data_IF_902124330650
#
_entry.id   IF_902124330650
#
_cell.length_a   1.000
_cell.length_b   1.000
_cell.length_c   1.000
_cell.angle_alpha   90.00
_cell.angle_beta   90.00
_cell.angle_gamma   90.00
#
_symmetry.space_group_name_H-M   'P 1'
#
loop_
_entity.id
_entity.type
_entity.pdbx_description
1 polymer ?
#
# COMPACT_ATOMS: atom_id res chain seq x y z
N UNK A 1 9.45 25.35 -0.60
CA UNK A 1 8.98 23.72 -0.34
C UNK A 1 10.33 23.01 -0.88
N UNK A 2 11.22 22.28 -0.17
CA UNK A 2 12.16 21.46 -1.31
C UNK A 2 11.73 20.04 -1.54
N UNK A 3 10.97 19.01 -0.50
CA UNK A 3 10.64 17.81 -0.23
C UNK A 3 9.20 17.36 0.21
N UNK A 4 8.40 17.01 -0.76
CA UNK A 4 6.90 16.65 -0.39
C UNK A 4 7.03 15.01 0.02
N UNK A 5 7.14 14.66 1.18
CA UNK A 5 6.16 12.71 1.51
C UNK A 5 4.80 12.87 1.61
N UNK A 6 4.26 11.93 0.89
CA UNK A 6 2.95 11.19 0.86
C UNK A 6 2.59 10.13 0.43
N UNK A 7 1.69 10.02 1.96
CA UNK A 7 1.00 8.33 2.05
C UNK A 7 0.47 8.07 0.98
N UNK A 8 -0.24 8.90 -0.54
CA UNK A 8 -1.65 8.49 -1.42
C UNK A 8 -0.78 8.43 -2.33
N UNK A 9 -0.65 7.19 -3.13
CA UNK A 9 -0.05 7.38 -4.48
C UNK A 9 -0.22 8.52 -5.85
N UNK A 10 -1.93 8.32 -5.19
CA UNK A 10 -2.95 9.07 -6.44
C UNK A 10 -1.86 10.86 -6.11
N UNK A 11 -2.05 11.53 -4.82
CA UNK A 11 -1.40 12.91 -4.79
C UNK A 11 0.67 12.69 -4.99
N UNK A 12 0.72 11.63 -5.16
CA UNK A 12 2.07 11.36 -5.58
C UNK A 12 2.38 11.60 -6.94
N UNK A 13 0.95 11.07 -7.75
CA UNK A 13 1.69 10.96 -9.43
C UNK A 13 0.84 12.40 -9.60
N UNK A 14 0.05 13.28 -9.03
CA UNK A 14 -0.23 14.73 -9.15
C UNK A 14 0.54 15.86 -8.99
N UNK A 15 0.90 15.20 -7.73
CA UNK A 15 2.39 16.18 -7.45
C UNK A 15 3.82 16.17 -8.19
N UNK A 16 4.12 15.06 -8.47
CA UNK A 16 5.14 14.80 -9.58
C UNK A 16 4.88 14.77 -11.06
N UNK A 17 4.11 14.66 -11.34
CA UNK A 17 4.07 14.84 -12.76
C UNK A 17 2.81 15.30 -13.14
N UNK A 18 1.87 16.24 -12.66
CA UNK A 18 0.95 17.05 -13.22
C UNK A 18 1.33 18.40 -12.78
N UNK A 19 1.75 18.79 -11.69
CA UNK A 19 2.02 20.16 -11.10
C UNK A 19 3.28 20.96 -11.64
N UNK A 20 3.73 20.11 -12.29
CA UNK A 20 5.22 20.40 -12.84
C UNK A 20 4.60 21.80 -14.63
N UNK A 21 3.36 21.57 -14.51
CA UNK A 21 2.42 21.88 -15.79
C UNK A 21 1.95 23.44 -15.11
N UNK A 22 1.75 23.33 -13.94
CA UNK A 22 1.17 24.46 -13.00
C UNK A 22 2.55 24.99 -12.69
N UNK A 23 3.82 25.03 -12.96
CA UNK A 23 5.01 25.77 -12.28
C UNK A 23 5.32 25.07 -11.04
N UNK A 24 4.45 24.19 -10.16
CA UNK A 24 4.85 23.24 -9.02
C UNK A 24 6.11 22.26 -9.45
N UNK A 25 6.92 23.06 -8.80
CA UNK A 25 8.83 22.03 -8.87
C UNK A 25 9.79 21.80 -7.39
N UNK A 26 8.69 20.21 -7.49
CA UNK A 26 8.68 19.34 -5.97
C UNK A 26 9.54 18.63 -5.82
N UNK A 27 10.46 18.02 -5.06
CA UNK A 27 11.19 16.36 -5.26
C UNK A 27 9.93 16.06 -3.88
N UNK A 28 9.10 15.12 -4.99
CA UNK A 28 8.15 14.30 -4.39
C UNK A 28 8.09 12.92 -3.82
N UNK A 29 8.31 12.18 -2.88
CA UNK A 29 8.21 11.08 -2.28
C UNK A 29 7.42 10.34 -1.83
N UNK A 30 6.79 8.97 -1.96
CA UNK A 30 6.62 8.04 -1.13
C UNK A 30 6.55 7.82 -0.17
N UNK A 31 5.50 7.32 1.09
CA UNK A 31 6.23 7.10 2.25
C UNK A 31 6.89 5.88 2.52
N UNK A 32 6.90 4.69 1.78
CA UNK A 32 7.46 3.62 1.59
C UNK A 32 9.24 4.31 1.26
N UNK A 33 9.04 4.88 0.22
CA UNK A 33 10.49 5.63 -0.22
C UNK A 33 11.00 6.11 1.20
N UNK A 34 10.89 7.49 1.43
CA UNK A 34 11.11 7.17 2.77
C UNK A 34 11.61 6.66 3.79
N UNK A 35 10.38 5.68 3.83
CA UNK A 35 11.20 4.74 5.45
C UNK A 35 12.35 3.63 5.16
N UNK A 36 12.25 3.20 3.39
CA UNK A 36 12.94 2.39 3.11
C UNK A 36 14.56 3.43 3.03
N UNK A 37 14.84 4.74 2.76
CA UNK A 37 15.79 5.62 3.23
C UNK A 37 16.58 5.54 4.02
N UNK A 38 14.99 5.69 5.42
CA UNK A 38 15.55 5.90 6.55
C UNK A 38 16.05 4.65 7.54
N UNK A 39 15.58 3.02 6.86
CA UNK A 39 16.14 2.40 7.09
C UNK A 39 17.76 1.94 6.68
N UNK A 40 17.90 2.01 5.71
CA UNK A 40 19.00 2.18 4.71
C UNK A 40 20.38 2.90 5.12
N UNK A 41 19.79 4.17 5.49
CA UNK A 41 21.07 4.75 6.19
C UNK A 41 20.67 4.69 8.07
N UNK A 42 20.08 3.98 8.09
CA UNK A 42 20.31 3.79 9.83
C UNK A 42 19.59 4.18 10.84
N UNK A 43 19.13 5.44 10.15
CA UNK A 43 18.19 6.54 10.74
C UNK A 43 16.87 5.67 11.34
N UNK A 44 16.06 4.32 10.87
CA UNK A 44 15.28 3.78 11.22
C UNK A 44 15.72 2.30 12.01
N UNK A 45 15.96 1.65 12.47
CA UNK A 45 15.99 0.60 12.97
C UNK A 45 14.12 -0.35 13.29
N UNK A 46 14.17 -1.17 12.79
CA UNK A 46 12.70 -2.06 12.75
C UNK A 46 13.42 -3.11 14.05
N UNK A 47 12.52 -2.95 14.57
CA UNK A 47 12.50 -3.68 16.08
C UNK A 47 11.35 -4.65 15.40
N UNK A 48 12.36 -6.21 15.13
CA UNK A 48 11.43 -7.42 15.04
C UNK A 48 10.05 -8.13 16.22
N UNK A 49 9.72 -9.15 15.66
CA UNK A 49 9.19 -10.19 16.60
C UNK A 49 7.85 -9.58 16.08
N UNK A 50 6.99 -8.32 15.65
CA UNK A 50 5.68 -8.50 15.73
C UNK A 50 4.84 -9.07 14.42
N UNK A 51 5.61 -9.45 13.52
CA UNK A 51 4.83 -9.98 12.27
C UNK A 51 5.99 -11.45 11.86
N UNK A 52 6.71 -11.37 13.03
CA UNK A 52 7.94 -13.04 12.48
C UNK A 52 6.80 -13.62 11.99
N UNK A 53 6.89 -14.58 10.95
CA UNK A 53 6.37 -16.28 10.39
C UNK A 53 5.08 -15.67 9.94
N UNK A 54 4.64 -14.14 10.02
CA UNK A 54 3.39 -13.76 9.34
C UNK A 54 3.51 -14.38 7.85
N UNK A 55 2.54 -15.01 6.95
CA UNK A 55 2.09 -14.26 5.34
C UNK A 55 1.53 -13.08 5.13
N UNK A 56 2.24 -12.45 4.40
CA UNK A 56 1.57 -11.09 4.33
C UNK A 56 1.53 -10.99 2.51
N UNK A 57 0.47 -10.28 2.04
CA UNK A 57 0.61 -10.09 0.94
C UNK A 57 0.19 -8.91 0.15
N UNK A 58 0.86 -8.83 -0.67
CA UNK A 58 0.81 -7.03 -1.35
C UNK A 58 0.13 -6.68 -2.47
N UNK A 59 -0.84 -5.37 -2.15
CA UNK A 59 -1.76 -5.15 -3.33
C UNK A 59 -0.67 -3.72 -3.20
N UNK A 60 -0.46 -3.93 -4.90
CA UNK A 60 0.50 -2.47 -5.96
C UNK A 60 -0.61 -1.81 -5.87
N UNK A 61 -0.07 -0.33 -5.35
CA UNK A 61 -1.73 0.61 -5.96
C UNK A 61 -0.70 1.16 -7.18
N UNK A 62 -1.77 1.00 -8.11
CA UNK A 62 -2.01 1.30 -9.54
C UNK A 62 -0.82 2.84 -9.95
N UNK A 63 -1.11 3.48 -9.86
CA UNK A 63 0.15 5.39 -9.46
C UNK A 63 0.91 5.08 -9.24
N UNK A 64 1.01 4.19 -8.04
CA UNK A 64 2.56 4.10 -7.57
C UNK A 64 3.78 3.04 -8.15
N UNK A 65 3.25 2.19 -8.64
CA UNK A 65 3.55 1.05 -9.60
C UNK A 65 3.70 1.80 -11.39
N UNK A 66 2.61 1.26 -11.68
CA UNK A 66 2.39 1.34 -13.20
C UNK A 66 2.29 2.97 -13.40
N UNK A 67 2.09 3.71 -12.57
CA UNK A 67 2.25 5.47 -13.30
C UNK A 67 3.75 5.63 -12.91
N UNK A 68 4.32 5.37 -12.16
CA UNK A 68 5.73 5.98 -11.73
C UNK A 68 6.75 4.83 -11.48
N UNK A 69 6.69 3.40 -12.03
CA UNK A 69 7.83 2.89 -11.96
C UNK A 69 8.11 2.27 -10.05
N UNK A 70 7.35 2.56 -9.22
CA UNK A 70 7.96 2.43 -7.83
C UNK A 70 7.06 0.99 -7.63
N UNK A 71 7.78 -0.13 -7.04
CA UNK A 71 7.40 -1.21 -6.66
C UNK A 71 8.38 -1.84 -5.25
N UNK A 72 9.37 -0.95 -5.21
CA UNK A 72 10.64 -1.94 -4.82
C UNK A 72 10.49 -1.50 -3.04
N UNK A 73 10.20 -0.05 -2.92
CA UNK A 73 10.22 0.48 -1.98
C UNK A 73 9.28 0.21 -0.27
N UNK A 74 7.88 0.09 -1.02
CA UNK A 74 6.74 -1.08 -0.59
C UNK A 74 7.55 -2.43 0.22
N UNK A 75 7.73 -3.56 -0.63
CA UNK A 75 8.08 -4.69 -0.78
C UNK A 75 9.23 -4.96 0.22
N UNK A 76 10.51 -3.87 0.23
CA UNK A 76 11.72 -3.86 1.03
C UNK A 76 11.26 -3.68 2.26
N UNK A 77 10.76 -2.49 2.41
CA UNK A 77 9.97 -2.35 4.01
C UNK A 77 9.12 -3.14 4.32
N UNK A 78 8.44 -4.02 4.05
CA UNK A 78 7.44 -5.28 4.54
C UNK A 78 8.61 -6.20 4.58
N UNK A 79 9.40 -6.71 3.89
CA UNK A 79 10.86 -7.94 4.34
C UNK A 79 11.70 -7.24 5.56
N UNK A 80 11.83 -6.03 5.35
CA UNK A 80 12.20 -5.87 6.96
C UNK A 80 11.64 -6.39 8.31
N UNK A 81 10.83 -6.73 7.80
CA UNK A 81 9.61 -7.21 9.21
C UNK A 81 9.89 -9.16 9.80
N UNK A 82 10.47 -9.36 8.65
CA UNK A 82 11.01 -10.70 9.24
C UNK A 82 9.49 -11.74 8.80
N UNK A 83 9.22 -11.30 7.62
CA UNK A 83 7.60 -11.70 7.04
C UNK A 83 7.85 -12.96 5.79
N UNK A 84 6.94 -13.85 6.18
CA UNK A 84 6.87 -14.33 4.60
C UNK A 84 6.07 -13.50 3.48
N UNK A 85 6.47 -12.80 2.66
CA UNK A 85 5.68 -11.64 1.55
C UNK A 85 5.10 -12.90 0.21
N UNK A 86 4.40 -13.01 0.47
CA UNK A 86 3.14 -14.15 -0.76
C UNK A 86 3.16 -13.00 -2.41
N UNK A 87 3.54 -13.37 -2.79
CA UNK A 87 3.03 -12.12 -4.29
C UNK A 87 1.73 -12.85 -5.05
N UNK A 88 0.91 -11.92 -4.91
CA UNK A 88 -0.55 -12.40 -5.74
C UNK A 88 0.02 -12.66 -7.33
N UNK A 89 -0.69 -13.47 -8.08
CA UNK A 89 -0.15 -13.82 -9.63
C UNK A 89 -0.28 -12.24 -10.11
N UNK A 90 -1.27 -11.60 -10.12
CA UNK A 90 -0.93 -10.45 -10.93
C UNK A 90 -0.80 -9.69 -9.57
N UNK A 91 0.86 -9.27 -10.13
CA UNK A 91 1.18 -7.62 -9.38
C UNK A 91 2.29 -6.95 -10.06
N UNK A 92 2.97 -6.10 -9.48
CA UNK A 92 3.27 -5.24 -10.38
C UNK A 92 2.91 -4.62 -11.13
N UNK A 93 3.21 -4.48 -12.69
CA UNK A 93 2.83 -4.07 -13.67
C UNK A 93 1.67 -5.19 -13.81
N UNK A 94 1.07 -6.43 -13.95
CA UNK A 94 -0.17 -6.51 -13.83
C UNK A 94 -1.25 -6.65 -12.69
N UNK A 95 -0.65 -5.77 -12.21
CA UNK A 95 -1.60 -5.68 -10.69
C UNK A 95 -3.12 -5.34 -11.43
N UNK A 96 -4.10 -6.25 -10.82
CA UNK A 96 -5.42 -6.13 -11.11
C UNK A 96 -5.72 -4.91 -10.22
N UNK A 97 -6.65 -3.51 -10.62
CA UNK A 97 -7.26 -2.47 -9.91
C UNK A 97 -7.58 -2.74 -8.63
N UNK A 98 -7.84 -1.94 -7.50
CA UNK A 98 -8.30 -1.99 -5.80
C UNK A 98 -10.35 -1.59 -6.54
N UNK A 99 -10.17 -0.94 -8.02
CA UNK A 99 -11.79 -0.33 -8.65
C UNK A 99 -12.07 1.26 -8.00
N UNK A 100 -11.30 1.76 -7.13
CA UNK A 100 -11.36 3.06 -6.76
C UNK A 100 -11.04 4.25 -7.83
N UNK A 101 -10.38 4.21 -8.62
CA UNK A 101 -9.71 4.76 -9.30
C UNK A 101 -10.05 5.74 -10.45
N UNK A 102 -10.43 6.90 -10.81
CA UNK A 102 -10.80 6.98 -11.95
C UNK A 102 -12.53 7.38 -11.72
N UNK A 103 -12.71 8.47 -10.19
CA UNK A 103 -13.83 8.64 -9.45
C UNK A 103 -14.97 6.91 -9.39
N UNK A 104 -14.81 5.88 -10.27
CA UNK A 104 -15.34 4.55 -9.46
C UNK A 104 -15.74 4.35 -8.41
N UNK A 105 -14.83 5.10 -6.76
CA UNK A 105 -15.66 4.73 -5.69
C UNK A 105 -16.49 5.80 -5.25
N UNK A 106 -16.96 6.51 -6.12
CA UNK A 106 -18.17 7.73 -5.85
C UNK A 106 -19.32 7.57 -6.71
N UNK A 107 -19.20 6.52 -7.60
CA UNK A 107 -20.42 6.36 -8.29
C UNK A 107 -20.86 4.76 -8.40
N UNK A 108 -22.37 4.77 -8.45
CA UNK A 108 -22.64 3.52 -9.30
C UNK A 108 -21.87 2.50 -10.10
N UNK A 109 -22.23 1.30 -9.46
CA UNK A 109 -21.12 0.33 -10.28
C UNK A 109 -21.49 0.08 -11.55
N UNK A 110 -20.56 -0.05 -13.00
CA UNK A 110 -20.71 -0.40 -14.23
C UNK A 110 -21.44 -1.76 -13.70
N UNK A 111 -21.99 -2.12 -15.05
CA UNK A 111 -22.55 -3.19 -15.50
C UNK A 111 -21.69 -4.17 -15.57
N UNK A 112 -21.58 -5.24 -14.83
CA UNK A 112 -20.91 -6.10 -14.41
C UNK A 112 -21.41 -7.59 -13.83
N UNK A 113 -20.42 -8.97 -13.33
CA UNK A 113 -21.07 -9.94 -12.78
C UNK A 113 -20.26 -9.98 -11.40
N UNK A 114 -19.56 -9.03 -11.80
CA UNK A 114 -18.45 -8.95 -9.75
C UNK A 114 -17.93 -7.71 -10.17
N UNK A 115 -17.85 -6.92 -8.79
CA UNK A 115 -16.88 -6.17 -8.59
C UNK A 115 -15.72 -5.96 -8.25
N UNK A 116 -15.14 -5.06 -8.85
CA UNK A 116 -13.48 -5.15 -9.25
C UNK A 116 -12.63 -5.24 -7.73
N UNK A 117 -13.48 -4.60 -6.58
CA UNK A 117 -12.59 -4.77 -5.85
C UNK A 117 -13.13 -6.19 -4.46
N UNK A 118 -13.91 -7.24 -5.10
CA UNK A 118 -14.48 -8.14 -5.26
C UNK A 118 -13.76 -9.34 -5.39
N UNK A 119 -13.28 -9.24 -6.81
CA UNK A 119 -12.14 -10.01 -7.52
C UNK A 119 -10.84 -9.67 -7.04
N UNK A 120 -10.27 -8.88 -6.61
CA UNK A 120 -9.22 -8.44 -5.72
C UNK A 120 -9.12 -8.79 -4.85
N UNK A 121 -10.27 -8.96 -3.76
CA UNK A 121 -9.71 -9.06 -2.74
C UNK A 121 -9.81 -10.94 -2.61
N UNK A 122 -10.89 -11.52 -3.65
CA UNK A 122 -10.46 -12.88 -4.03
C UNK A 122 -9.29 -13.56 -4.08
N UNK A 123 -8.78 -12.67 -5.02
CA UNK A 123 -6.97 -12.53 -5.59
C UNK A 123 -6.14 -13.34 -3.93
N UNK A 124 -6.48 -11.72 -3.11
CA UNK A 124 -5.31 -11.81 -2.32
C UNK A 124 -5.46 -13.23 -1.31
N UNK A 125 -6.75 -13.16 -1.06
CA UNK A 125 -7.21 -14.26 -0.05
C UNK A 125 -6.86 -15.73 -0.78
N UNK A 126 -6.60 -15.74 -1.70
CA UNK A 126 -6.71 -17.41 -1.96
C UNK A 126 -5.45 -17.75 -1.79
N UNK A 127 -4.26 -16.98 -1.76
CA UNK A 127 -2.60 -17.06 -1.17
C UNK A 127 -2.43 -17.64 0.48
N UNK A 128 -3.95 -17.77 1.17
CA UNK A 128 -4.26 -17.86 2.88
C UNK A 128 -3.10 -16.72 3.51
N UNK A 129 -3.40 -15.23 3.21
CA UNK A 129 -2.43 -14.35 3.80
C UNK A 129 -3.05 -14.07 5.40
N UNK A 130 -2.20 -13.79 6.62
CA UNK A 130 -2.45 -13.59 8.13
C UNK A 130 -2.73 -11.99 7.30
N UNK A 131 -2.08 -11.17 6.94
CA UNK A 131 -1.44 -9.91 6.03
C UNK A 131 -2.33 -9.58 4.81
N UNK A 132 -3.10 -8.45 4.60
CA UNK A 132 -3.21 -7.25 3.12
C UNK A 132 -2.44 -6.49 3.52
N UNK A 133 -1.40 -6.20 3.10
CA UNK A 133 -0.47 -4.95 2.30
C UNK A 133 -1.31 -4.26 1.88
N UNK A 134 -1.03 -2.89 2.24
CA UNK A 134 -1.26 -1.63 0.74
C UNK A 134 -0.81 -0.41 1.31
N UNK A 135 -0.15 0.03 0.26
CA UNK A 135 0.46 1.49 0.19
C UNK A 135 -0.46 2.63 -0.22
N UNK A 136 -1.68 2.60 -0.44
CA UNK A 136 -2.89 3.49 -0.87
C UNK A 136 -4.23 3.63 0.25
N UNK A 137 -4.25 4.65 0.19
CA UNK A 137 -5.84 4.93 1.17
C UNK A 137 -6.92 4.58 0.55
N UNK A 138 -7.07 4.76 -0.78
CA UNK A 138 -8.10 4.11 -1.97
C UNK A 138 -8.53 2.62 -1.68
N UNK A 139 -6.90 2.02 -1.79
CA UNK A 139 -6.90 0.73 -2.08
C UNK A 139 -7.41 0.17 -0.57
N UNK A 140 -6.98 0.70 0.56
CA UNK A 140 -6.99 -0.02 1.26
C UNK A 140 -8.77 0.28 1.50
N UNK A 141 -9.70 0.89 1.18
CA UNK A 141 -10.80 0.99 1.42
C UNK A 141 -11.82 0.31 0.87
N UNK A 142 -11.24 0.04 -0.74
CA UNK A 142 -11.54 -0.77 -1.35
C UNK A 142 -11.36 -2.57 -1.15
N UNK A 143 -10.11 -2.61 -1.04
CA UNK A 143 -9.59 -3.74 -0.08
C UNK A 143 -10.64 -4.42 1.00
N UNK A 144 -10.49 -3.59 1.68
CA UNK A 144 -11.47 -3.63 2.92
C UNK A 144 -12.73 -4.25 2.61
N UNK A 145 -13.57 -3.30 1.58
CA UNK A 145 -14.68 -3.73 1.73
C UNK A 145 -14.49 -4.86 0.35
N UNK A 146 -13.92 -5.13 -0.42
CA UNK A 146 -13.79 -6.49 -1.30
C UNK A 146 -13.40 -7.27 -0.18
N UNK A 147 -12.88 -7.47 0.86
CA UNK A 147 -12.61 -8.93 1.76
C UNK A 147 -13.87 -9.25 2.94
N UNK A 148 -14.57 -8.13 3.21
CA UNK A 148 -15.77 -8.34 4.08
C UNK A 148 -16.85 -8.93 3.49
N UNK A 149 -16.59 -8.74 1.89
CA UNK A 149 -17.83 -9.66 0.73
C UNK A 149 -17.80 -11.31 1.08
N UNK A 150 -16.38 -11.76 1.74
CA UNK A 150 -16.04 -12.94 1.51
C UNK A 150 -16.12 -13.43 3.35
N UNK A 151 -17.16 -12.98 4.52
CA UNK A 151 -17.08 -13.13 5.60
C UNK A 151 -15.45 -13.20 6.58
N UNK A 152 -14.89 -12.34 5.63
CA UNK A 152 -13.40 -12.63 6.14
C UNK A 152 -12.86 -11.42 7.03
N UNK A 153 -12.38 -11.67 8.19
CA UNK A 153 -11.49 -10.44 8.95
C UNK A 153 -10.18 -11.16 8.29
N UNK A 154 -9.68 -9.98 7.90
CA UNK A 154 -8.29 -9.90 7.88
C UNK A 154 -7.08 -8.61 8.56
N UNK A 155 -5.93 -8.65 8.95
CA UNK A 155 -5.36 -7.96 9.71
C UNK A 155 -4.92 -7.00 8.43
N UNK A 156 -5.27 -5.35 8.44
CA UNK A 156 -4.83 -4.48 7.27
C UNK A 156 -3.24 -4.09 8.12
N UNK A 157 -2.59 -4.03 7.05
CA UNK A 157 -1.32 -3.35 7.39
C UNK A 157 -1.05 -2.40 6.36
N UNK A 158 -1.01 -1.00 7.09
CA UNK A 158 -0.79 0.05 6.24
C UNK A 158 0.88 0.50 6.44
N UNK A 159 1.70 0.56 5.08
CA UNK A 159 2.98 0.32 5.22
C UNK A 159 3.83 1.82 5.55
N UNK A 160 2.98 2.27 6.15
CA UNK A 160 3.78 3.57 7.00
C UNK A 160 4.53 2.79 8.44
N UNK A 161 5.21 4.12 9.06
CA UNK A 161 6.11 4.00 10.37
C UNK A 161 5.15 3.29 11.74
N UNK A 162 3.88 3.30 11.71
CA UNK A 162 3.18 2.60 12.63
C UNK A 162 3.40 1.01 12.52
N UNK A 163 3.80 0.04 11.64
CA UNK A 163 3.82 -0.79 11.53
C UNK A 163 4.96 -1.32 12.15
N UNK A 164 5.79 -0.55 11.82
CA UNK A 164 7.76 -0.33 12.48
C UNK A 164 7.92 -0.16 13.98
N UNK A 165 6.95 0.45 14.61
CA UNK A 165 7.64 1.19 15.59
C UNK A 165 6.00 0.36 16.83
N UNK A 166 6.02 -0.90 16.83
CA UNK A 166 5.29 -1.51 18.39
C UNK A 166 6.67 -1.49 19.37
N UNK A 167 6.74 -0.45 19.92
CA UNK A 167 7.56 -0.46 20.83
C UNK A 167 7.97 0.77 21.38
N UNK A 168 6.77 1.90 21.38
CA UNK A 168 6.56 2.83 22.11
C UNK A 168 5.57 2.57 23.26
N UNK A 169 5.83 2.26 24.45
CA UNK A 169 4.85 2.02 25.19
C UNK A 169 4.23 3.61 25.44
N UNK A 170 2.86 3.48 25.44
CA UNK A 170 2.23 4.86 25.68
C UNK A 170 2.52 5.06 27.01
N UNK A 171 3.56 6.05 27.65
CA UNK A 171 3.24 6.46 28.68
C UNK A 171 1.74 6.90 29.13
N UNK A 172 0.50 6.36 29.26
CA UNK A 172 0.09 7.44 29.80
C UNK A 172 0.31 8.35 31.47
N UNK A 173 0.10 9.56 30.65
CA UNK A 173 0.40 10.76 32.09
C UNK A 173 -0.55 10.98 31.97
#
# INVERSE_FOLDING_TARGET
IKKIVTGCPHCFNTLKNEYPDLGGQYEVVHHTQLVQELIDTGKLRVKGGAFVGKKITFHDPCYLGRANDEYEAPRSVIQNLDVELAEMKRSKQNGLCCGAGGAQMFKEAEKGTKEVNVERAEEALSHNPDIIAVGCPFCNTMMTDGVKHFNKEVVWMKTGLSSLSNGHNRRKT
#
